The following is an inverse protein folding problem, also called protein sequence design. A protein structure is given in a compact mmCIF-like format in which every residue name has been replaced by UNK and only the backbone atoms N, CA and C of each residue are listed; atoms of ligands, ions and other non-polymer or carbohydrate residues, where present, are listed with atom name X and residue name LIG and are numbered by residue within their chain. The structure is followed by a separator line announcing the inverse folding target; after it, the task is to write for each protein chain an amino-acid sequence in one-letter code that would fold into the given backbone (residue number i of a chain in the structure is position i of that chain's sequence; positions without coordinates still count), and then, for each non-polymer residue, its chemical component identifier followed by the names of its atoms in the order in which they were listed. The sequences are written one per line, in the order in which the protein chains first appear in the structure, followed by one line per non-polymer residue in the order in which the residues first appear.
data_IF_409636919033
#
_entry.id   IF_409636919033
#
_cell.length_a   1.000
_cell.length_b   1.000
_cell.length_c   1.000
_cell.angle_alpha   90.00
_cell.angle_beta   90.00
_cell.angle_gamma   90.00
#
_symmetry.space_group_name_H-M   'P 1'
#
loop_
_entity.id
_entity.type
_entity.pdbx_description
1 polymer ?
#
# COMPACT_ATOMS: atom_id res chain seq x y z
N UNK A 1 17.29 -34.82 9.97
CA UNK A 1 17.30 -33.00 10.60
C UNK A 1 16.58 -32.60 9.56
N UNK A 2 15.45 -32.56 10.07
CA UNK A 2 14.15 -32.40 9.11
C UNK A 2 12.90 -31.37 9.66
N UNK A 3 13.08 -30.65 10.86
CA UNK A 3 12.51 -29.93 12.09
C UNK A 3 12.16 -28.85 11.63
N UNK A 4 12.74 -28.52 11.04
CA UNK A 4 13.39 -26.81 10.37
C UNK A 4 12.58 -26.31 9.32
N UNK A 5 11.97 -26.88 8.54
CA UNK A 5 11.05 -26.39 7.27
C UNK A 5 9.48 -26.47 7.50
N UNK A 6 8.55 -27.36 8.80
CA UNK A 6 7.55 -27.47 8.94
C UNK A 6 6.89 -26.13 9.54
N UNK A 7 7.80 -25.28 10.38
CA UNK A 7 7.84 -24.19 11.03
C UNK A 7 6.85 -22.90 10.24
N UNK A 8 7.74 -23.13 8.96
CA UNK A 8 7.07 -21.92 8.45
C UNK A 8 5.76 -22.08 7.42
N UNK A 9 5.77 -23.34 7.39
CA UNK A 9 4.35 -23.60 6.69
C UNK A 9 3.02 -23.51 7.26
N UNK A 10 3.44 -23.40 8.56
CA UNK A 10 1.83 -23.26 9.81
C UNK A 10 2.03 -21.78 9.65
N UNK A 11 2.81 -21.16 10.25
CA UNK A 11 2.36 -20.17 10.74
C UNK A 11 1.65 -18.90 9.23
N UNK A 12 1.36 -19.27 8.54
CA UNK A 12 0.33 -18.67 7.77
C UNK A 12 -1.33 -18.87 7.91
N UNK A 13 -1.55 -20.30 8.31
CA UNK A 13 -2.47 -20.64 8.84
C UNK A 13 -3.39 -20.23 10.27
N UNK A 14 -2.46 -19.99 11.31
CA UNK A 14 -2.97 -19.48 12.71
C UNK A 14 -2.90 -17.99 12.66
N UNK A 15 -2.64 -17.17 12.03
CA UNK A 15 -2.93 -15.82 12.09
C UNK A 15 -4.23 -15.18 11.72
N UNK A 16 -5.08 -15.82 11.40
CA UNK A 16 -6.43 -15.34 10.54
C UNK A 16 -7.35 -15.01 11.90
N UNK A 17 -7.45 -14.44 12.68
CA UNK A 17 -8.28 -13.64 13.62
C UNK A 17 -8.54 -12.51 13.16
N UNK A 18 -8.26 -12.25 12.10
CA UNK A 18 -8.47 -10.61 11.23
C UNK A 18 -9.35 -10.97 10.33
N UNK A 19 -9.94 -10.59 9.75
CA UNK A 19 -10.82 -10.90 8.74
C UNK A 19 -10.76 -10.26 7.53
N UNK A 20 -9.74 -9.75 7.56
CA UNK A 20 -9.07 -9.41 5.95
C UNK A 20 -8.00 -10.25 5.60
N UNK A 21 -8.63 -11.14 4.56
CA UNK A 21 -7.37 -11.56 3.70
C UNK A 21 -6.74 -11.06 2.61
N UNK A 22 -5.49 -10.99 3.11
CA UNK A 22 -4.62 -10.09 2.00
C UNK A 22 -4.55 -10.74 0.74
N UNK A 23 -5.19 -10.59 -0.85
CA UNK A 23 -4.56 -10.83 -1.72
C UNK A 23 -3.70 -11.30 -2.69
N UNK A 24 -3.30 -12.19 -2.88
CA UNK A 24 -2.12 -12.95 -3.56
C UNK A 24 -1.26 -11.92 -4.31
N UNK A 25 -1.36 -10.94 -5.26
CA UNK A 25 -0.72 -10.57 -5.70
C UNK A 25 -0.21 -8.98 -4.68
N UNK A 26 -0.65 -8.96 -3.81
CA UNK A 26 0.02 -7.83 -2.77
C UNK A 26 0.92 -8.88 -1.54
N UNK A 27 0.36 -10.24 -1.21
CA UNK A 27 1.52 -10.88 -0.74
C UNK A 27 3.07 -10.92 -1.41
N UNK A 28 2.77 -11.28 -2.80
CA UNK A 28 3.46 -11.60 -3.44
C UNK A 28 4.82 -10.30 -4.25
N UNK A 29 4.30 -9.04 -3.75
CA UNK A 29 4.75 -7.95 -3.84
C UNK A 29 6.07 -7.68 -3.48
N UNK A 30 7.47 -7.48 -3.89
CA UNK A 30 8.30 -7.53 -3.36
C UNK A 30 8.25 -6.16 -3.20
N UNK A 31 8.04 -5.03 -3.56
CA UNK A 31 8.10 -3.59 -3.27
C UNK A 31 7.64 -3.42 -1.80
N UNK A 32 6.79 -4.14 -1.63
CA UNK A 32 5.91 -3.81 -0.50
C UNK A 32 6.81 -4.53 1.05
N UNK A 33 7.91 -5.79 0.62
CA UNK A 33 8.22 -6.52 1.69
C UNK A 33 10.01 -6.56 2.21
N UNK A 34 10.30 -5.51 0.87
CA UNK A 34 12.07 -5.61 0.81
C UNK A 34 12.36 -4.05 0.46
N UNK A 35 13.62 -4.11 1.57
CA UNK A 35 13.67 -2.75 1.49
C UNK A 35 14.50 -2.26 0.17
N UNK A 36 14.62 -0.98 0.37
CA UNK A 36 15.18 -0.10 -0.97
C UNK A 36 16.16 1.04 -0.42
N UNK A 37 16.78 1.84 -1.39
CA UNK A 37 17.06 2.81 -0.82
C UNK A 37 16.16 3.97 -0.52
N UNK A 38 15.49 4.04 -0.84
CA UNK A 38 14.23 5.31 -0.58
C UNK A 38 13.32 4.39 0.47
N UNK A 39 13.48 3.44 0.88
CA UNK A 39 12.23 3.28 1.61
C UNK A 39 13.34 1.33 2.32
N UNK A 40 12.98 1.75 3.78
CA UNK A 40 13.10 0.91 4.56
C UNK A 40 12.12 0.29 5.73
N UNK A 41 11.83 -1.48 5.95
CA UNK A 41 10.37 -1.62 7.30
C UNK A 41 11.20 -2.68 8.42
N UNK A 42 10.42 -2.26 9.07
CA UNK A 42 10.35 -3.20 10.31
C UNK A 42 9.90 -4.47 10.12
N UNK A 43 10.49 -5.08 11.88
CA UNK A 43 9.82 -6.38 11.65
C UNK A 43 8.78 -6.49 11.85
N UNK A 44 7.79 -5.51 12.47
CA UNK A 44 6.27 -5.04 13.08
C UNK A 44 5.59 -4.99 11.67
N UNK A 45 4.69 -5.85 11.66
CA UNK A 45 3.35 -5.66 10.75
C UNK A 45 2.58 -4.65 11.40
N UNK A 46 2.05 -3.85 10.35
CA UNK A 46 0.88 -3.16 10.53
C UNK A 46 -0.86 -3.84 10.26
N UNK A 47 -1.79 -3.00 9.99
CA UNK A 47 -2.96 -3.81 10.30
C UNK A 47 -3.49 -4.38 8.85
N UNK A 48 -2.35 -4.27 7.94
CA UNK A 48 -2.87 -5.18 6.44
C UNK A 48 -1.92 -6.26 6.68
N UNK A 49 -1.51 -6.80 7.86
CA UNK A 49 -0.29 -7.41 7.99
C UNK A 49 0.62 -7.55 6.86
N UNK A 50 1.21 -6.51 6.64
CA UNK A 50 2.47 -5.44 5.92
C UNK A 50 3.71 -5.02 6.75
N UNK A 51 4.71 -5.10 6.11
CA UNK A 51 5.79 -4.46 7.23
C UNK A 51 5.25 -2.92 7.75
N UNK A 52 5.75 -2.23 8.63
CA UNK A 52 5.99 -0.98 9.03
C UNK A 52 7.01 -0.59 8.20
N UNK A 53 6.49 0.44 7.67
CA UNK A 53 7.86 1.77 7.33
C UNK A 53 8.95 1.88 8.40
N UNK A 54 9.45 1.79 8.12
CA UNK A 54 10.87 2.83 9.19
C UNK A 54 11.35 3.93 9.30
N UNK A 55 11.45 3.82 8.00
CA UNK A 55 12.54 4.91 7.21
C UNK A 55 12.04 5.10 5.58
N UNK A 56 11.65 6.39 5.01
CA UNK A 56 11.70 6.34 3.60
C UNK A 56 11.70 7.72 3.19
N UNK A 57 11.97 8.30 2.32
CA UNK A 57 11.85 9.29 1.62
C UNK A 57 9.81 9.82 1.03
N UNK A 58 9.97 11.35 1.21
CA UNK A 58 8.47 11.71 0.93
C UNK A 58 7.90 11.20 -0.10
N UNK A 59 8.65 10.77 -1.63
CA UNK A 59 8.16 10.40 -2.63
C UNK A 59 7.41 8.84 -2.16
N UNK A 60 8.43 8.53 -1.47
CA UNK A 60 7.85 7.08 -1.40
C UNK A 60 6.37 6.56 -0.41
N UNK A 61 6.64 7.48 0.47
CA UNK A 61 5.59 7.67 1.77
C UNK A 61 4.20 8.10 0.63
N UNK A 62 4.31 9.26 -0.12
CA UNK A 62 3.41 9.31 -1.13
C UNK A 62 2.48 8.19 -1.68
N UNK A 63 3.82 7.48 -2.65
CA UNK A 63 3.41 6.64 -3.13
C UNK A 63 2.67 5.16 -2.56
N UNK A 64 2.67 5.28 -1.44
CA UNK A 64 2.26 4.32 -0.14
C UNK A 64 0.85 4.67 -0.12
N UNK A 65 0.79 5.90 0.05
CA UNK A 65 -0.60 6.79 0.30
C UNK A 65 -1.55 6.52 -0.69
N UNK A 66 -1.39 6.60 -1.96
CA UNK A 66 -1.80 6.37 -2.98
C UNK A 66 -1.83 5.06 -3.49
N UNK A 67 -1.34 3.88 -2.97
CA UNK A 67 -1.48 2.55 -3.37
C UNK A 67 -2.86 1.82 -3.01
N UNK A 68 -3.92 2.26 -3.66
CA UNK A 68 -5.55 1.82 -3.42
C UNK A 68 -5.43 0.22 -3.20
N UNK A 69 -4.45 -0.59 -3.38
CA UNK A 69 -4.42 -1.89 -3.66
C UNK A 69 -4.52 -2.54 -1.80
N UNK A 70 -3.52 -1.51 -0.83
CA UNK A 70 -4.01 -1.86 0.29
C UNK A 70 -3.47 -0.15 0.78
N UNK A 71 -4.48 -0.11 2.28
CA UNK A 71 -4.08 1.27 2.63
C UNK A 71 -4.53 0.27 4.00
N UNK A 72 -3.20 0.67 5.04
CA UNK A 72 -3.13 0.52 6.71
C UNK A 72 -3.81 1.70 6.90
N UNK A 73 -4.73 1.78 7.94
CA UNK A 73 -5.68 2.81 8.82
C UNK A 73 -4.07 3.22 9.59
N UNK A 74 -3.25 2.20 10.63
CA UNK A 74 -1.63 3.06 10.90
C UNK A 74 -1.49 3.59 10.31
N UNK A 75 -0.91 3.91 9.02
CA UNK A 75 0.10 4.22 7.94
C UNK A 75 -1.15 5.28 8.07
N UNK A 76 -2.46 5.80 7.34
CA UNK A 76 -3.19 6.63 7.05
C UNK A 76 -2.95 7.78 7.94
N UNK A 77 -3.51 7.33 9.18
CA UNK A 77 -3.56 8.22 10.57
C UNK A 77 -2.25 8.90 10.75
N UNK A 78 -1.16 7.92 10.75
CA UNK A 78 0.62 8.46 11.31
C UNK A 78 0.55 9.53 10.19
N UNK A 79 0.33 9.31 8.77
CA UNK A 79 1.10 10.09 7.42
C UNK A 79 -0.10 11.35 7.55
N UNK A 80 -1.54 11.08 7.95
CA UNK A 80 -2.08 12.54 7.75
C UNK A 80 -1.95 13.41 9.09
N UNK A 81 -1.41 12.81 10.26
CA UNK A 81 -1.28 13.29 11.46
C UNK A 81 -0.13 14.36 11.35
N UNK A 82 1.12 13.68 10.70
CA UNK A 82 2.30 14.05 10.27
C UNK A 82 3.29 14.68 9.35
N UNK A 83 2.58 14.24 8.25
CA UNK A 83 3.58 14.65 7.22
C UNK A 83 4.01 16.09 6.64
N UNK A 84 3.29 16.77 7.70
CA UNK A 84 3.14 18.80 7.32
C UNK A 84 4.96 18.67 8.17
N UNK A 85 6.09 17.73 9.15
CA UNK A 85 7.44 17.85 9.16
C UNK A 85 8.09 17.15 8.28
N UNK A 86 7.62 16.98 6.71
CA UNK A 86 8.46 16.38 5.57
C UNK A 86 7.67 16.66 3.92
N UNK A 87 6.78 17.26 4.43
CA UNK A 87 5.79 18.05 3.07
C UNK A 87 4.58 19.20 3.30
N UNK A 88 3.93 19.31 2.52
CA UNK A 88 2.94 20.05 2.54
C UNK A 88 1.77 19.77 1.59
N UNK A 89 0.38 20.64 2.41
CA UNK A 89 -1.08 20.02 2.10
C UNK A 89 -1.15 19.77 0.49
N UNK A 90 -0.46 20.67 -0.06
CA UNK A 90 -0.38 20.76 -1.62
C UNK A 90 -0.22 19.96 -2.34
N UNK A 91 0.94 19.31 -2.08
CA UNK A 91 2.02 18.50 -2.85
C UNK A 91 1.11 16.73 -2.26
N UNK A 92 0.11 16.53 -0.74
CA UNK A 92 -0.79 15.68 -0.94
C UNK A 92 -1.92 15.68 -1.32
N UNK A 93 -2.49 16.57 -1.50
CA UNK A 93 -3.62 16.76 -1.93
C UNK A 93 -3.36 16.86 -3.31
N UNK A 94 -2.39 17.11 -4.39
CA UNK A 94 -2.02 16.83 -5.80
C UNK A 94 -2.07 15.20 -5.75
N UNK A 95 -1.45 14.66 -4.94
CA UNK A 95 -0.78 13.16 -4.74
C UNK A 95 -2.38 12.43 -4.82
N UNK A 96 -3.66 12.92 -3.88
CA UNK A 96 -4.57 12.31 -4.35
C UNK A 96 -5.70 12.42 -5.40
N UNK A 97 -5.39 13.64 -5.80
CA UNK A 97 -6.25 14.40 -7.42
C UNK A 97 -5.73 12.95 -8.05
N UNK A 98 -4.60 13.03 -8.19
CA UNK A 98 -4.02 12.41 -9.04
C UNK A 98 -4.41 10.83 -9.61
N UNK A 99 -4.21 9.89 -8.45
CA UNK A 99 -5.15 8.87 -8.09
C UNK A 99 -6.54 8.85 -8.41
N UNK A 100 -7.45 9.86 -8.17
CA UNK A 100 -9.09 9.74 -7.82
C UNK A 100 -9.38 10.19 -9.29
N UNK A 101 -8.68 10.81 -10.32
CA UNK A 101 -9.03 11.17 -11.37
C UNK A 101 -8.06 10.50 -12.42
N UNK A 102 -7.09 10.06 -12.33
CA UNK A 102 -6.60 9.50 -13.49
C UNK A 102 -6.50 7.80 -12.99
N UNK A 103 -7.88 7.16 -12.24
CA UNK A 103 -7.61 5.82 -12.15
C UNK A 103 -8.88 5.58 -13.08
N UNK A 104 -9.38 6.74 -13.82
CA UNK A 104 -10.53 6.34 -15.21
C UNK A 104 -10.01 5.56 -16.28
N UNK A 105 -10.16 4.28 -16.44
CA UNK A 105 -10.04 3.57 -17.72
C UNK A 105 -9.96 4.28 -19.46
N UNK A 106 -9.34 3.56 -19.85
CA UNK A 106 -9.33 4.45 -21.44
C UNK A 106 -10.60 4.46 -22.14
N UNK A 107 -11.83 4.06 -21.53
CA UNK A 107 -13.09 3.46 -22.69
C UNK A 107 -14.21 4.51 -22.22
N UNK A 108 -13.88 5.75 -21.94
CA UNK A 108 -14.88 7.45 -21.83
C UNK A 108 -14.96 7.59 -22.94
N UNK A 109 -14.89 7.11 -23.88
CA UNK A 109 -14.96 7.38 -24.90
C UNK A 109 -16.60 7.06 -25.95
N UNK A 110 -17.36 7.71 -25.12
CA UNK A 110 -18.73 7.47 -25.95
C UNK A 110 -18.60 7.82 -27.05
N UNK A 111 -19.38 7.03 -27.95
CA UNK A 111 -19.61 7.52 -29.34
C UNK A 111 -21.01 8.23 -29.65
N UNK A 112 -20.68 9.59 -29.79
CA UNK A 112 -21.60 10.59 -30.56
C UNK A 112 -21.70 9.94 -31.73
N UNK A 113 -22.77 8.60 -31.53
CA UNK A 113 -23.63 8.55 -32.41
C UNK A 113 -24.30 9.58 -32.78
N UNK A 114 -24.45 10.02 -34.16
CA UNK A 114 -25.10 11.44 -34.63
C UNK A 114 -27.03 10.57 -34.47
N UNK A 115 -27.56 11.42 -34.23
CA UNK A 115 -29.01 11.93 -34.55
C UNK A 115 -28.90 12.12 -35.75
N UNK A 116 -29.73 11.53 -36.69
CA UNK A 116 -30.40 11.25 -37.85
C UNK A 116 -31.30 10.08 -37.14
#
# INVERSE_FOLDING_TARGET
MDNVRFNDLLHGSLSDTSSVTMPQSIRNDPKLFKDDVDIRFSRTLNSCKIPQIRSATPERLLQRLTDLRFLSIDFLNTFLLTYRVFTDGVTVLEALKKVFYEAEPPDAQMPTGSLM
#
